data_IF_690131757320
#
_entry.id   IF_690131757320
#
_cell.length_a   1.000
_cell.length_b   1.000
_cell.length_c   1.000
_cell.angle_alpha   90.00
_cell.angle_beta   90.00
_cell.angle_gamma   90.00
#
_symmetry.space_group_name_H-M   'P 1'
#
loop_
_entity.id
_entity.type
_entity.pdbx_description
1 polymer ?
#
# COMPACT_ATOMS: atom_id res chain seq x y z
N UNK A 1 -2.68 -24.75 -7.41
CA UNK A 1 -1.96 -23.95 -7.26
C UNK A 1 -2.46 -22.48 -6.22
N UNK A 2 -1.58 -22.44 -5.25
CA UNK A 2 -2.06 -21.13 -4.11
C UNK A 2 -2.32 -19.87 -4.98
N UNK A 3 -3.10 -19.51 -4.40
CA UNK A 3 -4.14 -18.23 -4.58
C UNK A 3 -3.95 -17.20 -3.59
N UNK A 4 -2.61 -16.45 -4.11
CA UNK A 4 -2.52 -14.75 -3.70
C UNK A 4 -3.63 -13.89 -4.06
N UNK A 5 -4.14 -13.56 -3.07
CA UNK A 5 -5.20 -12.20 -3.08
C UNK A 5 -4.93 -11.27 -3.14
N UNK A 6 -3.88 -10.53 -4.19
CA UNK A 6 -3.83 -9.20 -4.49
C UNK A 6 -4.50 -8.95 -4.93
N UNK A 7 -4.57 -7.37 -4.57
CA UNK A 7 -5.67 -6.64 -5.74
C UNK A 7 -4.68 -5.52 -6.42
N UNK A 8 -4.60 -5.97 -7.51
CA UNK A 8 -3.73 -5.35 -8.93
C UNK A 8 -5.00 -4.36 -9.17
N UNK A 9 -4.21 -3.28 -9.93
CA UNK A 9 -5.07 -2.40 -10.46
C UNK A 9 -4.88 -1.83 -11.95
N UNK A 10 -5.64 -1.74 -12.78
CA UNK A 10 -5.54 -1.44 -14.41
C UNK A 10 -5.82 -0.14 -14.11
N UNK A 11 -4.64 0.59 -14.03
CA UNK A 11 -4.13 2.29 -14.69
C UNK A 11 -3.76 1.69 -16.12
N UNK A 12 -4.29 2.71 -16.70
CA UNK A 12 -3.86 2.80 -18.38
C UNK A 12 -2.64 3.75 -18.12
N UNK A 13 -2.29 4.53 -17.30
CA UNK A 13 -1.18 5.41 -16.95
C UNK A 13 0.39 5.11 -16.69
N UNK A 14 -0.40 4.27 -15.58
CA UNK A 14 0.53 3.41 -14.87
C UNK A 14 0.39 1.80 -14.61
N UNK A 15 0.63 1.16 -15.60
CA UNK A 15 0.37 -0.24 -15.66
C UNK A 15 1.29 -0.90 -14.59
N UNK A 16 0.43 -1.87 -14.29
CA UNK A 16 1.58 -3.15 -13.24
C UNK A 16 2.12 -3.55 -14.09
N UNK A 17 3.51 -4.34 -14.31
CA UNK A 17 4.36 -4.40 -15.09
C UNK A 17 5.45 -5.49 -13.69
N UNK A 18 5.11 -6.94 -14.35
CA UNK A 18 6.25 -7.86 -13.46
C UNK A 18 7.79 -8.00 -14.10
N UNK A 19 8.25 -8.58 -13.36
CA UNK A 19 9.44 -9.33 -13.43
C UNK A 19 9.65 -10.63 -14.14
N UNK A 20 10.28 -11.07 -15.37
CA UNK A 20 10.98 -12.05 -15.68
C UNK A 20 11.63 -13.29 -14.69
N UNK A 21 11.27 -14.74 -14.47
CA UNK A 21 12.10 -15.84 -13.65
C UNK A 21 13.23 -15.04 -13.83
N UNK A 22 14.12 -14.77 -14.79
CA UNK A 22 15.53 -14.63 -15.03
C UNK A 22 15.89 -14.08 -14.19
N UNK A 23 15.39 -12.50 -14.21
CA UNK A 23 15.18 -11.04 -13.33
C UNK A 23 15.22 -11.55 -11.94
N UNK A 24 14.12 -12.48 -11.61
CA UNK A 24 13.74 -12.71 -10.06
C UNK A 24 15.25 -13.38 -9.35
N UNK A 25 15.66 -14.49 -10.40
CA UNK A 25 16.76 -15.45 -10.14
C UNK A 25 18.28 -14.53 -9.86
N UNK A 26 18.30 -13.34 -10.31
CA UNK A 26 19.76 -12.46 -10.50
C UNK A 26 19.53 -11.68 -8.75
N UNK A 27 18.26 -11.38 -8.58
CA UNK A 27 17.85 -10.63 -7.48
C UNK A 27 18.33 -11.28 -6.42
N UNK A 28 17.50 -12.74 -6.26
CA UNK A 28 18.03 -13.53 -5.42
C UNK A 28 19.78 -14.21 -4.83
N UNK A 29 19.80 -14.28 -6.11
CA UNK A 29 21.70 -14.81 -6.30
C UNK A 29 22.32 -13.10 -5.79
N UNK A 30 22.21 -12.07 -6.22
CA UNK A 30 23.02 -10.96 -5.87
C UNK A 30 22.82 -10.44 -3.96
N UNK A 31 21.62 -11.10 -3.86
CA UNK A 31 21.21 -10.72 -1.78
C UNK A 31 21.67 -11.53 -1.42
N UNK A 32 22.18 -13.16 -2.08
CA UNK A 32 22.30 -14.32 -2.24
C UNK A 32 20.87 -14.75 -0.89
N UNK A 33 19.88 -14.65 -1.06
CA UNK A 33 18.66 -14.84 -0.26
C UNK A 33 17.71 -15.53 -0.84
N UNK A 34 17.39 -16.25 -0.60
CA UNK A 34 15.52 -16.62 -1.15
C UNK A 34 14.51 -15.94 -0.97
N UNK A 35 14.01 -15.64 -1.59
CA UNK A 35 12.93 -14.89 -2.18
C UNK A 35 11.33 -15.83 -1.24
N UNK A 36 10.16 -15.14 -0.67
CA UNK A 36 9.30 -16.27 -0.39
C UNK A 36 8.28 -16.29 -1.44
N UNK A 37 7.64 -16.85 -1.83
CA UNK A 37 6.90 -17.48 -2.70
C UNK A 37 5.90 -16.56 -3.35
N UNK A 38 5.36 -15.76 -2.14
CA UNK A 38 4.16 -14.87 -2.28
C UNK A 38 4.99 -13.46 -2.71
N UNK A 39 6.15 -12.99 -2.25
CA UNK A 39 7.03 -11.74 -2.69
C UNK A 39 7.26 -12.57 -4.31
N UNK A 40 8.24 -13.31 -4.70
CA UNK A 40 8.14 -14.24 -6.09
C UNK A 40 6.90 -13.90 -6.94
N UNK A 41 5.52 -14.32 -6.81
CA UNK A 41 4.20 -13.73 -7.02
C UNK A 41 4.26 -12.82 -7.69
N UNK A 42 4.25 -11.63 -5.98
CA UNK A 42 4.30 -10.12 -6.35
C UNK A 42 4.97 -9.91 -7.69
N UNK A 43 6.33 -9.89 -7.46
CA UNK A 43 7.40 -9.50 -8.31
C UNK A 43 6.68 -9.50 -9.78
N UNK A 44 6.44 -11.20 -10.19
CA UNK A 44 5.92 -11.53 -11.68
C UNK A 44 4.93 -10.98 -12.14
N UNK A 45 3.85 -9.72 -11.27
CA UNK A 45 2.88 -9.21 -11.60
C UNK A 45 2.57 -7.89 -11.52
N UNK A 46 3.11 -7.32 -10.75
CA UNK A 46 3.95 -5.64 -9.99
C UNK A 46 5.12 -5.38 -10.16
N UNK A 47 5.76 -6.53 -9.75
CA UNK A 47 6.93 -5.46 -8.79
C UNK A 47 7.95 -4.47 -9.94
N UNK A 48 7.98 -4.94 -11.04
CA UNK A 48 8.99 -4.51 -11.65
C UNK A 48 8.58 -2.62 -12.12
N UNK A 49 7.22 -2.31 -11.93
CA UNK A 49 6.54 -1.07 -12.26
C UNK A 49 4.87 -1.45 -11.60
N UNK A 50 5.31 -1.43 -10.05
CA UNK A 50 3.96 -1.28 -9.48
C UNK A 50 3.24 0.03 -9.34
N UNK A 51 1.85 0.17 -9.78
CA UNK A 51 1.44 1.41 -9.16
C UNK A 51 0.88 1.97 -7.66
N UNK A 52 1.73 1.37 -7.03
CA UNK A 52 1.01 1.05 -5.80
C UNK A 52 2.27 0.60 -4.61
N UNK A 53 3.23 -0.09 -5.23
CA UNK A 53 4.35 -0.28 -4.40
C UNK A 53 5.78 -0.80 -5.03
N UNK A 54 6.37 0.24 -6.06
CA UNK A 54 7.46 -0.56 -6.83
C UNK A 54 8.12 -1.10 -5.85
N UNK A 55 8.87 -1.98 -5.86
CA UNK A 55 9.94 -2.53 -5.14
C UNK A 55 11.17 -2.14 -5.93
N UNK A 56 12.70 -2.21 -4.99
CA UNK A 56 13.75 -2.21 -6.16
C UNK A 56 14.11 -3.47 -6.83
N UNK A 57 14.62 -2.83 -8.09
CA UNK A 57 14.42 -4.01 -8.93
C UNK A 57 15.94 -4.33 -9.33
N UNK A 58 16.97 -3.40 -9.47
CA UNK A 58 18.38 -3.48 -9.75
C UNK A 58 18.85 -3.97 -8.60
N UNK A 59 19.41 -4.96 -9.21
CA UNK A 59 20.56 -5.69 -8.23
C UNK A 59 21.16 -5.19 -7.43
N UNK A 60 22.20 -4.39 -8.25
CA UNK A 60 23.25 -3.55 -6.83
C UNK A 60 22.85 -2.46 -6.02
N UNK A 61 21.69 -1.86 -6.50
CA UNK A 61 20.82 -1.38 -5.21
C UNK A 61 20.68 -1.99 -4.17
N UNK A 62 19.80 -3.31 -4.66
CA UNK A 62 18.94 -3.93 -3.99
C UNK A 62 19.94 -4.60 -2.64
N UNK A 63 21.38 -4.78 -3.41
CA UNK A 63 22.22 -5.74 -2.48
C UNK A 63 22.72 -4.45 -1.48
N UNK A 64 22.82 -3.53 -2.27
CA UNK A 64 23.68 -2.02 -1.16
C UNK A 64 22.43 -1.56 -0.19
N UNK A 65 21.20 -1.53 -0.01
CA UNK A 65 20.22 -1.26 0.80
C UNK A 65 20.10 -2.10 1.46
N UNK A 66 20.47 -3.93 0.94
CA UNK A 66 20.03 -5.00 1.98
C UNK A 66 21.50 -4.95 2.59
N UNK A 67 22.91 -4.47 2.66
CA UNK A 67 23.82 -4.28 3.35
C UNK A 67 23.59 -3.19 4.50
N UNK A 68 23.04 -1.86 3.89
CA UNK A 68 23.04 -0.52 4.90
C UNK A 68 21.84 -1.08 5.72
N UNK A 69 20.54 -1.70 5.59
CA UNK A 69 19.80 -1.75 6.25
C UNK A 69 20.87 -2.91 7.80
N UNK A 70 21.27 -3.69 7.17
CA UNK A 70 22.26 -4.92 8.01
C UNK A 70 22.92 -3.88 9.47
N UNK A 71 23.70 -2.95 8.57
CA UNK A 71 24.59 -2.19 9.42
C UNK A 71 23.70 -1.41 10.35
N UNK A 72 22.45 -0.90 10.11
CA UNK A 72 21.50 -0.47 11.25
C UNK A 72 21.04 -1.06 12.09
N UNK A 73 20.26 -2.13 11.84
CA UNK A 73 19.82 -3.27 12.77
C UNK A 73 21.05 -3.70 13.72
N UNK A 74 22.23 -4.02 13.52
CA UNK A 74 23.35 -4.36 14.39
C UNK A 74 24.08 -2.89 15.07
N UNK A 75 23.74 -2.12 14.73
CA UNK A 75 24.44 -0.97 15.50
C UNK A 75 23.27 -1.05 16.70
N UNK A 76 22.05 -1.02 16.62
CA UNK A 76 20.96 -1.40 17.35
C UNK A 76 21.21 -2.65 18.36
N UNK A 77 21.74 -3.46 17.92
CA UNK A 77 20.86 -4.85 18.48
C UNK A 77 19.72 -5.45 18.31
N UNK A 78 19.57 -4.94 17.19
CA UNK A 78 18.25 -5.54 16.70
C UNK A 78 18.27 -6.69 15.87
N UNK A 79 17.32 -8.21 15.76
CA UNK A 79 17.68 -9.18 14.79
C UNK A 79 18.85 -9.69 14.40
N UNK A 80 20.09 -9.71 15.57
CA UNK A 80 21.22 -9.91 15.34
C UNK A 80 21.50 -11.11 14.52
N UNK A 81 20.62 -12.36 14.91
CA UNK A 81 20.87 -13.56 14.15
C UNK A 81 19.76 -13.99 12.39
N UNK A 82 18.87 -13.22 12.69
CA UNK A 82 18.04 -13.29 11.81
C UNK A 82 18.08 -12.95 10.26
N UNK A 83 17.49 -13.56 9.43
CA UNK A 83 18.06 -13.76 8.02
C UNK A 83 16.67 -12.75 7.33
N UNK A 84 17.06 -11.58 7.02
CA UNK A 84 16.44 -10.27 6.93
C UNK A 84 16.27 -9.84 4.87
N UNK A 85 15.08 -10.05 4.25
CA UNK A 85 15.77 -9.13 2.93
C UNK A 85 14.70 -7.97 2.99
N UNK A 86 15.71 -6.98 2.82
CA UNK A 86 14.86 -6.00 2.60
C UNK A 86 14.66 -5.67 0.72
N UNK A 87 13.86 -5.19 0.45
CA UNK A 87 12.91 -4.91 -0.58
C UNK A 87 12.77 -3.80 -1.04
N UNK A 88 12.70 -2.20 -0.50
CA UNK A 88 12.61 -1.27 -0.47
C UNK A 88 13.33 -0.19 0.51
N UNK A 89 13.83 0.84 -0.02
CA UNK A 89 14.26 1.99 0.92
C UNK A 89 13.84 3.17 0.10
N UNK A 90 13.07 4.18 0.88
CA UNK A 90 12.50 5.10 0.72
C UNK A 90 13.02 6.23 1.91
N UNK A 91 13.65 6.98 0.53
CA UNK A 91 14.41 8.54 1.74
C UNK A 91 13.66 9.65 1.40
N UNK A 92 12.79 10.69 2.37
CA UNK A 92 12.13 11.33 2.11
C UNK A 92 12.90 12.70 3.12
N UNK A 93 12.32 14.05 2.59
CA UNK A 93 12.86 15.22 2.79
C UNK A 93 11.68 15.95 3.63
N UNK A 94 11.81 15.65 5.47
CA UNK A 94 10.86 16.66 5.99
C UNK A 94 11.00 17.97 5.98
N UNK A 95 10.06 19.03 5.57
CA UNK A 95 10.81 20.72 5.43
C UNK A 95 10.17 21.07 6.75
N UNK A 96 9.74 20.41 7.62
CA UNK A 96 9.27 20.76 9.46
C UNK A 96 10.60 20.49 9.66
N UNK A 97 11.04 19.41 9.90
CA UNK A 97 12.38 19.21 10.69
C UNK A 97 13.99 19.63 10.01
N UNK A 98 13.57 20.02 8.37
CA UNK A 98 15.33 20.28 7.50
C UNK A 98 15.58 18.74 7.46
N UNK A 99 15.69 18.21 7.26
CA UNK A 99 16.02 16.74 7.93
C UNK A 99 15.74 15.48 6.54
N UNK A 100 16.66 14.56 6.42
CA UNK A 100 16.38 13.40 5.49
C UNK A 100 15.83 12.09 6.77
N UNK A 101 14.86 11.34 6.20
CA UNK A 101 14.17 10.52 7.08
C UNK A 101 14.68 9.64 5.70
N UNK A 102 14.98 8.14 6.27
CA UNK A 102 15.24 7.08 5.97
C UNK A 102 13.52 5.78 6.20
N UNK A 103 13.26 4.99 5.24
CA UNK A 103 12.11 4.51 5.79
C UNK A 103 13.02 2.99 4.96
N UNK A 104 12.89 1.57 5.41
CA UNK A 104 13.47 0.15 4.63
C UNK A 104 12.09 -0.32 5.02
N UNK A 105 11.70 -1.18 3.91
CA UNK A 105 10.65 -1.99 4.23
C UNK A 105 11.43 -3.64 3.74
N UNK A 106 11.52 -4.45 4.99
CA UNK A 106 11.89 -5.73 4.74
C UNK A 106 10.94 -6.93 5.28
N UNK A 107 11.18 -8.25 4.58
CA UNK A 107 10.74 -9.21 5.29
C UNK A 107 11.87 -9.61 6.47
N UNK A 108 11.32 -10.71 7.45
CA UNK A 108 11.86 -11.74 7.93
C UNK A 108 11.71 -12.88 7.71
N UNK A 109 12.73 -13.13 6.96
CA UNK A 109 12.64 -15.04 6.52
C UNK A 109 12.92 -16.10 7.41
N UNK A 110 13.34 -15.40 8.58
CA UNK A 110 13.65 -16.94 9.85
C UNK A 110 12.01 -16.85 9.81
N UNK A 111 11.33 -16.25 10.66
CA UNK A 111 9.82 -16.20 11.26
C UNK A 111 8.52 -16.81 10.13
N UNK A 112 8.92 -16.72 9.07
CA UNK A 112 7.84 -17.65 8.05
C UNK A 112 7.98 -17.54 6.53
N UNK A 113 8.59 -18.38 5.83
CA UNK A 113 8.62 -18.60 4.74
C UNK A 113 7.51 -19.17 3.61
N UNK A 114 6.44 -18.63 3.76
CA UNK A 114 5.11 -18.69 3.38
C UNK A 114 4.81 -17.19 3.11
N UNK A 115 4.32 -16.97 3.96
CA UNK A 115 3.71 -15.60 4.62
C UNK A 115 4.69 -14.31 5.30
N UNK A 116 5.65 -14.03 4.52
CA UNK A 116 6.79 -13.51 5.58
C UNK A 116 5.81 -11.92 6.12
N UNK A 117 6.87 -11.65 7.43
CA UNK A 117 5.77 -10.37 8.22
C UNK A 117 6.49 -9.44 7.36
N UNK A 118 5.82 -8.76 6.70
CA UNK A 118 6.64 -7.35 6.50
C UNK A 118 6.92 -6.73 7.31
N UNK A 119 8.20 -5.87 7.57
CA UNK A 119 8.89 -4.79 8.91
C UNK A 119 8.91 -3.56 8.07
N UNK A 120 8.85 -2.37 8.63
CA UNK A 120 9.36 -1.04 8.73
C UNK A 120 10.40 -0.69 9.24
N UNK A 121 11.42 -0.23 9.09
CA UNK A 121 12.51 0.47 10.14
C UNK A 121 12.43 1.92 9.44
N UNK A 122 12.07 2.73 10.32
CA UNK A 122 11.75 4.16 10.33
C UNK A 122 12.66 5.09 11.13
N UNK A 123 13.15 6.22 11.16
CA UNK A 123 13.21 6.88 12.27
C UNK A 123 12.11 8.04 12.48
N UNK A 124 11.30 8.10 13.68
CA UNK A 124 10.42 8.57 14.21
C UNK A 124 10.48 9.77 14.93
N UNK A 125 9.72 11.03 15.17
CA UNK A 125 10.31 11.79 16.03
C UNK A 125 9.53 11.84 17.17
N UNK A 126 10.13 12.00 18.23
CA UNK A 126 9.55 11.26 19.81
C UNK A 126 9.49 12.90 20.56
N UNK A 127 10.24 13.57 20.10
CA UNK A 127 10.01 15.06 20.49
C UNK A 127 10.10 15.94 19.27
N UNK A 128 8.83 16.76 18.92
CA UNK A 128 8.96 17.71 17.99
C UNK A 128 9.68 19.06 18.58
N UNK A 129 9.72 19.36 19.96
CA UNK A 129 10.12 20.29 20.35
C UNK A 129 12.02 20.24 20.50
N UNK A 130 12.43 19.48 20.77
CA UNK A 130 13.52 18.73 20.75
C UNK A 130 14.38 18.61 19.57
N UNK A 131 13.71 18.17 18.40
CA UNK A 131 13.64 17.84 17.38
C UNK A 131 14.64 16.00 17.48
N UNK A 132 13.75 15.42 18.51
CA UNK A 132 14.59 14.21 19.18
C UNK A 132 14.10 13.10 18.02
N UNK A 133 14.56 12.05 17.73
CA UNK A 133 14.01 11.21 16.95
C UNK A 133 14.72 9.89 17.39
N UNK A 134 14.02 8.85 17.05
CA UNK A 134 14.10 7.43 17.39
C UNK A 134 13.65 6.00 16.30
N UNK A 135 14.82 5.61 16.02
CA UNK A 135 14.74 5.08 15.05
C UNK A 135 13.91 3.60 15.60
N UNK A 136 13.16 2.92 15.02
CA UNK A 136 12.22 1.81 15.65
C UNK A 136 11.88 0.61 14.54
N UNK A 137 11.72 -0.83 14.79
CA UNK A 137 11.31 -1.77 14.12
C UNK A 137 9.81 -1.51 14.31
N UNK A 138 8.81 -1.54 12.93
CA UNK A 138 7.49 -1.45 13.28
C UNK A 138 6.49 -3.00 12.53
N UNK A 139 5.67 -3.78 12.61
CA UNK A 139 5.02 -4.49 12.23
C UNK A 139 4.56 -4.01 10.60
N UNK A 140 4.50 -3.86 9.00
CA UNK A 140 3.88 -3.42 8.65
C UNK A 140 2.48 -3.39 8.74
N UNK A 141 1.25 -2.65 9.20
CA UNK A 141 0.13 -2.77 9.50
C UNK A 141 -0.93 -4.50 9.09
N UNK A 142 -0.61 -5.05 10.31
CA UNK A 142 -1.65 -6.04 9.82
C UNK A 142 -0.90 -7.68 9.78
N UNK A 143 0.47 -7.30 9.75
CA UNK A 143 1.26 -8.53 9.93
C UNK A 143 1.32 -9.27 8.23
N UNK A 144 1.03 -9.03 7.39
CA UNK A 144 0.72 -9.85 6.36
C UNK A 144 0.99 -9.26 5.00
N UNK A 145 2.04 -9.20 4.29
CA UNK A 145 2.85 -8.79 2.62
C UNK A 145 1.13 -8.31 1.80
N UNK A 146 0.46 -9.49 1.87
CA UNK A 146 -0.79 -9.25 0.94
C UNK A 146 -1.64 -8.63 1.61
N UNK A 147 -1.90 -8.42 2.27
CA UNK A 147 -2.79 -6.87 3.38
C UNK A 147 -2.55 -5.84 3.15
N UNK A 148 -1.12 -5.48 3.53
CA UNK A 148 -0.45 -4.02 3.16
C UNK A 148 0.02 -3.60 2.00
N UNK A 149 -0.48 -4.92 0.42
CA UNK A 149 -0.35 -4.26 -0.65
C UNK A 149 -1.48 -3.84 -0.77
N UNK A 150 -2.64 -4.76 -0.39
CA UNK A 150 -3.98 -3.98 -0.46
C UNK A 150 -4.74 -2.82 0.13
N UNK A 151 -4.10 -2.63 0.97
CA UNK A 151 -4.44 -1.25 1.90
C UNK A 151 -3.45 0.10 1.23
N UNK A 152 -2.56 -0.19 0.89
CA UNK A 152 -1.70 0.67 0.02
C UNK A 152 -2.67 1.07 -1.27
N UNK A 153 -2.87 -0.24 -1.86
CA UNK A 153 -3.95 0.17 -3.01
C UNK A 153 -5.34 0.55 -2.99
N UNK A 154 -5.77 0.31 -1.26
CA UNK A 154 -7.07 1.17 -1.05
C UNK A 154 -7.32 2.76 -0.94
N UNK A 155 -5.66 2.62 -0.36
CA UNK A 155 -5.59 4.00 0.09
C UNK A 155 -5.31 4.90 -1.24
N UNK A 156 -4.36 4.15 -2.04
CA UNK A 156 -4.43 5.12 -3.40
C UNK A 156 -5.63 5.41 -4.24
N UNK A 157 -6.02 4.43 -4.79
CA UNK A 157 -7.31 4.36 -5.23
C UNK A 157 -8.47 3.74 -5.06
N UNK A 158 -8.71 3.73 -3.61
CA UNK A 158 -10.19 2.76 -3.28
C UNK A 158 -10.73 4.55 -2.99
N UNK A 159 -10.68 5.38 -3.45
CA UNK A 159 -11.54 6.75 -2.62
C UNK A 159 -12.88 6.43 -3.37
N UNK A 160 -12.98 5.76 -4.47
CA UNK A 160 -13.91 5.90 -4.81
C UNK A 160 -15.63 4.89 -4.15
N UNK A 161 -14.77 4.28 -3.17
CA UNK A 161 -16.22 3.31 -2.24
C UNK A 161 -16.45 4.59 -0.79
N UNK A 162 -15.42 4.93 -0.63
CA UNK A 162 -15.82 6.18 0.27
C UNK A 162 -16.70 7.22 -0.23
N UNK A 163 -16.78 7.96 -1.03
CA UNK A 163 -17.05 8.65 -1.75
C UNK A 163 -19.01 8.47 -2.32
N UNK A 164 -18.74 7.03 -2.78
CA UNK A 164 -20.19 7.00 -2.94
C UNK A 164 -21.14 6.68 -1.65
N UNK A 165 -20.19 6.13 -0.65
CA UNK A 165 -21.21 5.75 0.88
C UNK A 165 -21.60 7.35 1.26
N UNK A 166 -21.05 8.44 1.00
CA UNK A 166 -21.48 10.15 1.43
C UNK A 166 -22.37 10.20 0.67
N UNK A 167 -22.87 9.78 -0.84
CA UNK A 167 -23.99 10.00 -1.13
C UNK A 167 -25.36 8.78 -0.63
N UNK A 168 -25.38 7.95 -0.17
CA UNK A 168 -26.10 7.03 -0.19
C UNK A 168 -27.70 7.56 0.65
N UNK A 169 -26.89 8.24 1.70
CA UNK A 169 -28.54 9.27 2.71
C UNK A 169 -28.97 10.19 1.76
N UNK A 170 -28.19 11.11 1.06
CA UNK A 170 -28.78 12.35 0.39
C UNK A 170 -29.80 11.44 -0.76
N UNK A 171 -29.77 10.29 -1.39
CA UNK A 171 -30.69 9.51 -2.41
C UNK A 171 -31.33 9.05 -1.81
N UNK A 172 -31.65 8.20 -0.10
CA UNK A 172 -32.71 7.96 0.01
C UNK A 172 -33.60 8.78 1.11
N UNK A 173 -33.06 9.94 1.41
CA UNK A 173 -34.24 11.37 1.55
C UNK A 173 -34.56 11.43 0.55
N UNK A 174 -33.81 12.10 -0.84
CA UNK A 174 -34.75 13.04 -2.22
C UNK A 174 -35.66 12.22 -3.07
N UNK A 175 -35.64 10.16 -2.63
CA UNK A 175 -36.43 9.72 -3.07
C UNK A 175 -38.19 9.86 -2.96
N UNK A 176 -38.34 9.86 -1.32
CA UNK A 176 -39.32 10.05 -0.91
C UNK A 176 -40.11 11.55 -1.38
N UNK A 177 -39.06 12.56 -0.69
CA UNK A 177 -39.83 14.14 -1.58
C UNK A 177 -40.00 14.31 -2.80
N UNK A 178 -39.31 13.42 -4.07
CA UNK A 178 -39.65 13.52 -5.34
C UNK A 178 -40.94 12.62 -5.67
N UNK A 179 -41.12 11.81 -5.32
CA UNK A 179 -42.71 11.13 -5.19
C UNK A 179 -43.64 12.21 -5.20
N UNK A 180 -43.17 12.69 -3.95
CA UNK A 180 -44.86 13.27 -3.25
C UNK A 180 -44.65 15.02 -3.79
N UNK A 181 -43.55 15.59 -4.76
CA UNK A 181 -43.69 16.52 -5.39
C UNK A 181 -44.52 16.00 -7.17
N UNK A 182 -44.21 14.52 -7.31
CA UNK A 182 -44.65 14.25 -8.40
C UNK A 182 -46.39 14.12 -8.22
N UNK A 183 -47.02 13.60 -7.30
CA UNK A 183 -48.40 13.81 -6.71
C UNK A 183 -48.86 15.25 -6.70
N UNK A 184 -48.34 15.79 -6.01
CA UNK A 184 -48.69 17.54 -6.10
C UNK A 184 -49.14 17.78 -7.71
N UNK A 185 -48.16 17.88 -8.40
CA UNK A 185 -47.75 18.08 -9.48
C UNK A 185 -49.03 17.16 -10.43
N UNK A 186 -49.31 15.88 -10.14
CA UNK A 186 -50.32 15.62 -11.17
C UNK A 186 -51.75 15.62 -10.30
N UNK A 187 -51.72 16.17 -9.20
CA UNK A 187 -53.55 16.51 -8.64
C UNK A 187 -53.71 18.31 -9.24
N UNK A 188 -52.23 19.32 -9.12
CA UNK A 188 -52.48 20.40 -9.70
C UNK A 188 -53.26 20.55 -11.11
N UNK A 189 -52.43 19.42 -12.02
CA UNK A 189 -52.67 19.14 -13.48
C UNK A 189 -54.18 18.44 -13.53
N UNK A 190 -54.54 18.18 -12.85
CA UNK A 190 -55.86 17.27 -12.69
C UNK A 190 -56.82 18.47 -11.87
N UNK A 191 -56.81 19.26 -11.78
CA UNK A 191 -57.31 19.98 -10.79
C UNK A 191 -57.74 21.90 -12.27
N UNK A 192 -56.63 21.89 -12.63
CA UNK A 192 -56.74 22.67 -13.67
C UNK A 192 -57.33 21.98 -14.80
N UNK A 193 -57.54 20.60 -15.35
CA UNK A 193 -58.06 19.91 -16.05
C UNK A 193 -60.01 20.19 -16.00
N UNK A 194 -60.03 19.83 -14.31
CA UNK A 194 -61.31 20.07 -14.19
C UNK A 194 -61.98 21.42 -13.68
N UNK A 195 -61.28 22.66 -13.80
CA UNK A 195 -61.65 23.92 -13.57
C UNK A 195 -61.69 24.38 -14.62
N UNK A 196 -61.06 24.40 -15.61
CA UNK A 196 -61.08 24.58 -17.49
C UNK A 196 -62.06 23.95 -17.51
N UNK A 197 -63.35 23.16 -17.50
CA UNK A 197 -64.36 22.98 -17.86
C UNK A 197 -65.33 23.60 -17.67
#
# INVERSE_FOLDING_TARGET
MEIYNFRFVDDPKNQNLGLTIEEINLLQKETNLRFPKIYIFYLQNAGKSSNVFQVETNANKLQKIQNELRLELDKLNLLPSENILCIKKYEGYDEYFKSNFETYYFFNLSENKWNPTLYIFEEVCINDLWNAFEKRITKAKENNFIKFINEETDKKYGIRIKKHLKNIPLYIISIPITIILLIILAFQILKDKILNK
#
